data_IF_662219951639
#
_entry.id   IF_662219951639
#
_cell.length_a   1.000
_cell.length_b   1.000
_cell.length_c   1.000
_cell.angle_alpha   90.00
_cell.angle_beta   90.00
_cell.angle_gamma   90.00
#
_symmetry.space_group_name_H-M   'P 1'
#
loop_
_entity.id
_entity.type
_entity.pdbx_description
1 polymer ?
#
# COMPACT_ATOMS: atom_id res chain seq x y z
N UNK A 1 -61.80 -33.19 -15.30
CA UNK A 1 -61.03 -32.22 -14.55
C UNK A 1 -59.78 -32.45 -14.05
N UNK A 2 -59.24 -31.35 -13.84
CA UNK A 2 -59.21 -30.15 -14.18
C UNK A 2 -58.08 -29.85 -14.23
N UNK A 3 -57.05 -29.77 -15.69
CA UNK A 3 -55.69 -28.94 -15.93
C UNK A 3 -55.49 -27.61 -15.85
N UNK A 4 -56.25 -26.76 -14.84
CA UNK A 4 -56.18 -25.42 -14.58
C UNK A 4 -55.43 -25.14 -13.49
N UNK A 5 -54.78 -26.56 -12.72
CA UNK A 5 -53.97 -26.47 -11.49
C UNK A 5 -52.61 -26.54 -11.21
N UNK A 6 -51.98 -26.97 -12.84
CA UNK A 6 -50.77 -27.25 -12.44
C UNK A 6 -49.88 -25.94 -13.23
N UNK A 7 -50.39 -24.97 -14.30
CA UNK A 7 -50.27 -24.18 -14.66
C UNK A 7 -50.31 -22.86 -14.06
N UNK A 8 -51.63 -22.55 -13.03
CA UNK A 8 -51.52 -21.20 -12.22
C UNK A 8 -50.06 -21.74 -10.63
N UNK A 9 -50.37 -23.02 -10.44
CA UNK A 9 -49.03 -23.06 -9.72
C UNK A 9 -47.55 -22.59 -9.81
N UNK A 10 -47.19 -23.17 -11.36
CA UNK A 10 -46.01 -22.81 -12.21
C UNK A 10 -45.61 -21.12 -12.14
N UNK A 11 -47.34 -20.98 -12.70
CA UNK A 11 -46.85 -19.10 -12.30
C UNK A 11 -46.48 -18.77 -11.25
N UNK A 12 -47.46 -19.01 -10.28
CA UNK A 12 -46.98 -18.68 -8.83
C UNK A 12 -45.52 -18.82 -8.36
N UNK A 13 -45.10 -19.84 -8.40
CA UNK A 13 -43.59 -20.42 -8.26
C UNK A 13 -42.49 -19.18 -9.34
N UNK A 14 -43.10 -19.17 -10.80
CA UNK A 14 -41.99 -18.53 -11.04
C UNK A 14 -41.66 -16.73 -10.63
N UNK A 15 -43.40 -16.13 -10.21
CA UNK A 15 -43.51 -14.56 -9.65
C UNK A 15 -42.38 -14.94 -8.64
N UNK A 16 -42.90 -15.85 -7.40
CA UNK A 16 -42.20 -16.18 -6.07
C UNK A 16 -40.88 -15.97 -6.18
N UNK A 17 -40.07 -16.74 -7.30
CA UNK A 17 -38.87 -16.71 -7.78
C UNK A 17 -37.75 -15.44 -8.39
N UNK A 18 -38.85 -14.71 -9.24
CA UNK A 18 -38.47 -13.53 -9.79
C UNK A 18 -38.87 -12.45 -8.90
N UNK A 19 -39.33 -12.27 -7.73
CA UNK A 19 -39.30 -11.81 -6.88
C UNK A 19 -37.79 -11.79 -5.80
N UNK A 20 -37.59 -13.07 -5.31
CA UNK A 20 -36.19 -13.32 -4.64
C UNK A 20 -35.38 -13.01 -5.54
N UNK A 21 -35.25 -12.74 -6.73
CA UNK A 21 -34.01 -13.18 -7.93
C UNK A 21 -33.72 -10.91 -8.09
N UNK A 22 -34.61 -10.16 -7.58
CA UNK A 22 -35.09 -8.98 -8.02
C UNK A 22 -34.47 -8.63 -6.56
N UNK A 23 -34.82 -9.15 -5.49
CA UNK A 23 -34.01 -8.30 -4.68
C UNK A 23 -32.91 -9.34 -3.63
N UNK A 24 -32.25 -10.39 -4.83
CA UNK A 24 -30.74 -10.39 -4.42
C UNK A 24 -30.01 -9.63 -5.53
N UNK A 25 -30.71 -9.30 -6.73
CA UNK A 25 -30.05 -8.21 -7.45
C UNK A 25 -29.22 -7.09 -6.77
N UNK A 26 -30.78 -6.43 -5.97
CA UNK A 26 -30.67 -5.19 -5.85
C UNK A 26 -29.61 -5.24 -4.72
N UNK A 27 -29.93 -6.62 -3.25
CA UNK A 27 -28.82 -6.85 -2.23
C UNK A 27 -27.42 -6.72 -3.07
N UNK A 28 -27.30 -7.17 -4.18
CA UNK A 28 -25.58 -7.42 -4.64
C UNK A 28 -25.02 -5.63 -5.40
N UNK A 29 -26.10 -5.41 -6.41
CA UNK A 29 -25.82 -3.69 -6.39
C UNK A 29 -24.94 -2.74 -5.37
N UNK A 30 -25.75 -3.20 -4.05
CA UNK A 30 -25.51 -2.15 -3.06
C UNK A 30 -24.32 -2.91 -2.28
N UNK A 31 -24.12 -3.73 -2.75
CA UNK A 31 -22.51 -4.38 -2.04
C UNK A 31 -21.76 -4.12 -3.12
N UNK A 32 -21.71 -3.59 -4.31
CA UNK A 32 -20.87 -3.45 -5.38
C UNK A 32 -20.60 -1.48 -5.26
N UNK A 33 -21.75 -1.12 -4.87
CA UNK A 33 -21.39 0.54 -4.82
C UNK A 33 -20.63 0.70 -3.20
N UNK A 34 -20.91 0.06 -2.05
CA UNK A 34 -20.09 -0.41 -0.97
C UNK A 34 -18.73 -0.69 -1.12
N UNK A 35 -18.25 -1.74 -1.92
CA UNK A 35 -17.11 -1.86 -2.37
C UNK A 35 -16.49 -0.76 -3.32
N UNK A 36 -17.13 -0.48 -4.17
CA UNK A 36 -16.50 0.98 -5.08
C UNK A 36 -15.96 2.19 -4.08
N UNK A 37 -17.13 2.27 -3.03
CA UNK A 37 -16.67 3.52 -2.31
C UNK A 37 -15.93 3.02 -1.13
N UNK A 38 -15.43 1.75 -0.77
CA UNK A 38 -14.11 1.61 -0.09
C UNK A 38 -13.33 1.56 -0.81
N UNK A 39 -12.89 1.27 -2.12
CA UNK A 39 -11.45 1.48 -2.96
C UNK A 39 -11.43 2.47 -3.21
N UNK A 40 -12.34 3.81 -3.41
CA UNK A 40 -12.33 5.55 -3.79
C UNK A 40 -11.53 5.50 -2.65
N UNK A 41 -12.20 5.82 -1.69
CA UNK A 41 -11.57 6.21 -0.26
C UNK A 41 -10.07 5.55 0.34
N UNK A 42 -9.80 4.40 0.18
CA UNK A 42 -8.98 3.77 -0.02
C UNK A 42 -7.80 3.91 -0.50
N UNK A 43 -8.11 4.38 -1.78
CA UNK A 43 -7.43 4.91 -2.55
C UNK A 43 -6.77 6.26 -2.51
N UNK A 44 -7.63 7.33 -1.78
CA UNK A 44 -7.79 8.59 -1.28
C UNK A 44 -6.71 8.10 0.22
N UNK A 45 -6.57 7.29 1.34
CA UNK A 45 -6.07 7.07 1.97
C UNK A 45 -4.69 6.78 0.94
N UNK A 46 -4.65 5.90 0.86
CA UNK A 46 -3.02 5.78 0.07
C UNK A 46 -2.14 6.83 -0.58
N UNK A 47 -2.80 7.90 -1.44
CA UNK A 47 -2.34 9.59 -1.69
C UNK A 47 -2.25 9.77 -0.69
N UNK A 48 -2.76 10.43 0.57
CA UNK A 48 -2.47 10.91 1.79
C UNK A 48 -1.20 10.32 2.47
N UNK A 49 -1.54 8.66 2.11
CA UNK A 49 -0.56 8.27 2.68
C UNK A 49 1.56 8.39 2.83
N UNK A 50 0.74 8.53 1.11
CA UNK A 50 2.40 8.55 0.45
C UNK A 50 2.92 10.01 0.17
N UNK A 51 1.96 10.92 0.30
CA UNK A 51 2.01 12.53 0.76
C UNK A 51 3.36 12.69 2.05
N UNK A 52 2.18 11.77 2.75
CA UNK A 52 2.63 11.81 4.47
C UNK A 52 4.20 11.46 4.32
N UNK A 53 4.57 10.17 4.21
CA UNK A 53 5.59 9.31 3.81
C UNK A 53 6.94 10.19 3.06
N UNK A 54 6.65 10.82 2.36
CA UNK A 54 7.61 11.41 1.47
C UNK A 54 7.81 13.35 2.18
N UNK A 55 7.04 13.48 3.15
CA UNK A 55 7.56 14.81 4.02
C UNK A 55 8.00 14.16 5.58
N UNK A 56 8.07 12.87 5.52
CA UNK A 56 8.47 12.70 7.03
C UNK A 56 9.84 12.57 6.68
N UNK A 57 10.28 11.99 4.80
CA UNK A 57 11.99 11.62 4.52
C UNK A 57 12.76 12.53 4.70
N UNK A 58 11.91 13.60 3.84
CA UNK A 58 12.26 15.53 3.92
C UNK A 58 12.96 15.75 5.19
N UNK A 59 11.71 15.64 6.31
CA UNK A 59 12.36 15.93 7.89
C UNK A 59 13.43 15.29 7.83
N UNK A 60 13.50 13.99 8.14
CA UNK A 60 14.74 12.76 8.56
C UNK A 60 15.86 12.82 7.82
N UNK A 61 16.08 13.48 6.67
CA UNK A 61 17.11 13.91 5.83
C UNK A 61 17.75 15.26 6.45
N UNK A 62 16.89 16.47 6.78
CA UNK A 62 16.86 17.72 7.41
C UNK A 62 17.60 17.16 8.59
N UNK A 63 17.38 16.55 9.39
CA UNK A 63 17.55 16.27 10.58
C UNK A 63 19.01 15.52 10.71
N UNK A 64 19.16 14.85 10.04
CA UNK A 64 20.06 14.31 9.51
C UNK A 64 21.40 15.28 9.25
N UNK A 65 21.20 16.09 8.34
CA UNK A 65 21.85 17.40 7.99
C UNK A 65 22.49 18.16 9.08
N UNK A 66 21.84 18.51 9.89
CA UNK A 66 21.96 19.01 11.36
C UNK A 66 22.69 18.67 12.62
N UNK A 67 22.32 17.06 13.05
CA UNK A 67 23.46 16.38 13.55
C UNK A 67 24.45 16.17 13.14
N UNK A 68 24.70 16.02 11.57
CA UNK A 68 26.08 16.08 11.50
C UNK A 68 26.77 17.38 11.32
N UNK A 69 26.10 18.58 11.21
CA UNK A 69 26.68 19.54 11.47
C UNK A 69 27.22 19.89 12.99
N UNK A 70 26.22 19.68 13.67
CA UNK A 70 26.42 19.45 15.41
C UNK A 70 27.91 18.47 15.87
N UNK A 71 27.65 17.63 14.95
CA UNK A 71 29.32 16.73 14.82
C UNK A 71 30.37 17.52 14.73
N UNK A 72 30.35 18.22 13.06
CA UNK A 72 31.40 19.00 12.71
C UNK A 72 31.85 19.70 13.79
N UNK A 73 31.02 20.64 14.27
CA UNK A 73 31.16 21.76 15.51
C UNK A 73 32.06 21.53 16.68
N UNK A 74 31.21 20.34 17.05
CA UNK A 74 32.05 19.60 18.26
C UNK A 74 33.46 18.73 17.99
N UNK A 75 33.75 18.89 17.09
CA UNK A 75 34.75 18.14 16.30
C UNK A 75 35.64 19.65 16.30
N UNK A 76 35.61 20.56 15.77
CA UNK A 76 36.18 21.34 15.95
C UNK A 76 36.47 22.24 16.81
N UNK A 77 35.53 22.11 17.94
CA UNK A 77 35.45 23.02 19.42
C UNK A 77 36.93 22.20 20.00
N UNK A 78 36.69 20.67 20.31
CA UNK A 78 37.31 19.87 20.19
C UNK A 78 39.13 20.41 19.79
N UNK A 79 39.28 19.95 18.83
CA UNK A 79 40.57 20.76 17.94
C UNK A 79 41.02 21.94 18.22
N UNK A 80 40.27 23.49 18.67
CA UNK A 80 40.35 24.65 19.13
C UNK A 80 40.92 24.23 20.68
N UNK A 81 40.36 23.53 21.34
CA UNK A 81 40.52 23.45 22.87
C UNK A 81 41.93 23.06 22.47
N UNK A 82 42.57 22.04 21.70
CA UNK A 82 43.11 21.10 22.30
C UNK A 82 44.84 21.82 21.97
N UNK A 83 44.54 22.75 20.73
CA UNK A 83 45.89 23.79 20.60
C UNK A 83 45.43 24.72 21.42
N UNK A 84 45.06 25.32 21.93
CA UNK A 84 44.45 26.34 22.93
C UNK A 84 44.19 27.12 22.64
N UNK A 85 43.15 27.65 21.66
CA UNK A 85 42.92 28.99 20.69
C UNK A 85 41.71 29.31 21.78
N UNK A 86 40.92 27.74 22.48
CA UNK A 86 39.36 28.35 23.23
C UNK A 86 40.11 27.77 24.70
N UNK A 87 39.45 28.68 25.60
CA UNK A 87 39.64 27.82 27.25
C UNK A 87 38.99 26.43 27.51
N UNK A 88 38.64 26.03 28.15
CA UNK A 88 37.79 24.86 28.52
C UNK A 88 36.60 25.45 28.99
N UNK A 89 36.26 26.26 29.41
CA UNK A 89 34.99 26.63 29.82
C UNK A 89 34.02 27.44 28.43
N UNK A 90 35.07 27.88 27.83
CA UNK A 90 33.99 28.13 26.41
C UNK A 90 33.98 27.27 25.34
N UNK A 91 35.14 26.12 25.44
CA UNK A 91 34.67 25.01 25.11
C UNK A 91 33.12 23.96 25.95
N UNK A 92 33.22 23.96 26.82
CA UNK A 92 32.23 22.94 27.43
C UNK A 92 30.63 23.85 27.30
N UNK A 93 30.29 25.12 27.82
CA UNK A 93 29.59 25.52 26.76
C UNK A 93 28.72 25.63 25.69
N UNK A 94 29.56 25.61 24.62
CA UNK A 94 29.89 25.76 23.34
C UNK A 94 29.28 24.36 22.56
N UNK A 95 29.89 23.30 23.12
CA UNK A 95 29.81 22.06 23.07
C UNK A 95 28.65 20.89 23.81
N UNK A 96 28.00 21.93 24.77
CA UNK A 96 27.29 21.59 25.51
C UNK A 96 25.77 21.80 24.35
N UNK A 97 25.75 22.98 23.48
CA UNK A 97 24.59 23.73 22.42
C UNK A 97 24.18 23.12 21.65
N UNK A 98 25.73 21.87 21.19
CA UNK A 98 25.53 21.79 19.58
C UNK A 98 25.31 20.01 20.23
N UNK A 99 25.79 19.75 21.37
CA UNK A 99 25.01 18.22 21.84
C UNK A 99 23.69 17.99 21.91
N UNK A 100 23.30 19.16 22.72
CA UNK A 100 21.76 19.45 22.97
C UNK A 100 20.94 19.84 21.82
N UNK A 101 21.29 20.09 21.01
CA UNK A 101 20.92 20.33 19.74
C UNK A 101 20.61 19.09 18.85
N UNK A 102 21.74 18.54 18.94
CA UNK A 102 22.00 17.05 18.42
C UNK A 102 20.83 15.82 18.86
N UNK A 103 20.75 16.11 20.02
CA UNK A 103 19.79 14.84 21.41
C UNK A 103 18.59 15.16 21.15
N UNK A 104 18.26 16.53 20.56
CA UNK A 104 16.51 17.00 20.44
C UNK A 104 16.36 16.41 18.37
N UNK A 105 17.35 16.74 17.72
CA UNK A 105 17.38 16.11 16.58
C UNK A 105 17.15 14.31 16.40
N UNK A 106 17.63 13.94 17.55
CA UNK A 106 17.63 12.84 17.44
C UNK A 106 16.36 11.82 18.43
N UNK A 107 15.61 12.42 18.76
CA UNK A 107 14.52 12.33 19.41
C UNK A 107 13.27 12.91 18.41
N UNK A 108 13.29 14.02 17.89
CA UNK A 108 12.37 13.80 16.67
C UNK A 108 13.14 12.48 15.25
N UNK A 109 13.76 12.87 15.35
CA UNK A 109 14.10 11.62 14.36
C UNK A 109 13.47 10.06 14.91
N UNK A 110 13.71 10.14 15.95
CA UNK A 110 13.03 8.78 16.93
C UNK A 110 12.02 8.89 16.72
N UNK A 111 10.60 9.93 16.92
CA UNK A 111 9.47 9.65 16.38
C UNK A 111 8.60 9.95 15.21
N UNK A 112 9.85 10.21 14.25
CA UNK A 112 9.50 10.19 13.00
C UNK A 112 9.42 9.25 12.35
N UNK A 113 10.56 8.48 12.59
CA UNK A 113 10.78 6.77 12.48
C UNK A 113 9.71 5.85 12.68
N UNK A 114 9.09 6.18 14.21
CA UNK A 114 7.81 5.76 14.74
C UNK A 114 6.46 5.77 13.68
N UNK A 115 6.45 7.02 13.73
CA UNK A 115 5.29 7.35 12.41
C UNK A 115 5.20 6.67 11.45
N UNK A 116 6.71 6.77 10.71
CA UNK A 116 6.76 5.92 9.27
C UNK A 116 6.49 4.62 9.00
N UNK A 117 6.95 4.08 10.22
CA UNK A 117 6.37 2.38 10.75
C UNK A 117 5.17 2.33 10.27
N UNK A 118 4.41 2.70 11.34
CA UNK A 118 2.98 2.78 11.75
C UNK A 118 2.14 3.07 9.96
N UNK A 119 2.83 4.21 9.79
CA UNK A 119 2.26 4.69 7.97
C UNK A 119 2.17 3.10 6.99
N UNK A 120 3.38 2.92 7.43
CA UNK A 120 4.09 1.91 6.16
C UNK A 120 2.86 0.66 6.75
N UNK A 121 2.77 -0.01 7.68
CA UNK A 121 2.20 -0.80 8.12
C UNK A 121 0.60 -0.69 7.79
N UNK A 122 0.04 0.70 7.34
CA UNK A 122 -1.28 0.59 7.25
C UNK A 122 -1.27 0.45 5.48
N UNK A 123 -0.06 1.11 4.99
CA UNK A 123 -0.38 1.16 3.77
C UNK A 123 -0.14 -0.39 3.18
N UNK A 124 0.74 -0.87 3.85
CA UNK A 124 0.89 -2.14 3.08
C UNK A 124 -0.57 -3.21 3.42
N UNK A 125 -1.50 -3.24 4.46
CA UNK A 125 -2.63 -3.74 4.38
C UNK A 125 -3.62 -3.30 3.54
N UNK A 126 -3.51 -1.87 3.34
CA UNK A 126 -4.50 -1.31 2.53
C UNK A 126 -4.31 -1.46 0.96
N UNK A 127 -3.18 -1.70 0.52
CA UNK A 127 -2.63 -1.85 -0.64
C UNK A 127 -3.23 -3.64 -1.30
N UNK A 128 -3.00 -4.23 -0.26
CA UNK A 128 -2.99 -5.78 0.32
C UNK A 128 -5.29 -6.13 0.04
N UNK A 129 -5.57 -5.21 0.32
CA UNK A 129 -6.98 -5.58 0.17
C UNK A 129 -7.63 -4.62 -1.15
N UNK A 130 -6.79 -3.74 -1.40
CA UNK A 130 -7.23 -2.98 -2.77
C UNK A 130 -6.98 -3.84 -3.93
N UNK A 131 -5.52 -4.06 -4.20
CA UNK A 131 -4.89 -5.01 -5.14
C UNK A 131 -5.05 -6.22 -5.20
N UNK A 132 -5.38 -7.29 -4.16
CA UNK A 132 -5.31 -8.11 -4.31
C UNK A 132 -7.17 -8.35 -4.33
N UNK A 133 -7.70 -8.05 -5.22
CA UNK A 133 -8.59 -8.83 -5.95
C UNK A 133 -8.59 -10.55 -6.09
N UNK A 134 -9.24 -11.03 -5.12
CA UNK A 134 -9.58 -12.53 -5.24
C UNK A 134 -10.40 -12.42 -6.43
N UNK A 135 -10.35 -12.66 -7.62
CA UNK A 135 -11.27 -12.73 -8.76
C UNK A 135 -10.75 -11.66 -10.00
N UNK A 136 -10.06 -12.71 -10.53
CA UNK A 136 -10.30 -12.85 -12.29
C UNK A 136 -11.45 -13.35 -12.96
N UNK A 137 -12.68 -11.94 -13.12
CA UNK A 137 -14.50 -12.58 -12.83
C UNK A 137 -14.28 -12.35 -14.37
N UNK A 138 -13.32 -11.44 -15.52
CA UNK A 138 -13.64 -12.02 -16.34
C UNK A 138 -12.76 -13.15 -17.27
N UNK A 139 -13.75 -14.22 -17.81
CA UNK A 139 -13.48 -14.69 -19.55
C UNK A 139 -12.67 -13.74 -20.57
N UNK A 140 -12.86 -12.60 -20.88
CA UNK A 140 -12.32 -12.20 -21.89
C UNK A 140 -10.88 -12.21 -20.89
N UNK A 141 -10.33 -11.03 -19.78
CA UNK A 141 -9.23 -10.85 -19.21
C UNK A 141 -7.92 -12.34 -19.11
N UNK A 142 -9.39 -13.66 -19.10
CA UNK A 142 -8.25 -14.72 -18.88
C UNK A 142 -7.45 -15.30 -20.44
N UNK A 143 -8.67 -15.02 -21.43
CA UNK A 143 -8.27 -15.28 -22.66
C UNK A 143 -6.97 -14.56 -23.65
N UNK A 144 -7.19 -13.07 -23.07
CA UNK A 144 -6.55 -12.21 -23.69
C UNK A 144 -4.67 -12.48 -22.56
N UNK A 145 -4.95 -13.04 -21.35
CA UNK A 145 -3.29 -13.10 -20.59
C UNK A 145 -3.11 -14.40 -21.36
N UNK A 146 -3.83 -15.51 -21.91
CA UNK A 146 -3.31 -16.90 -22.59
C UNK A 146 -2.90 -16.33 -23.71
N UNK A 147 -3.07 -15.72 -24.51
CA UNK A 147 -3.38 -15.15 -25.94
C UNK A 147 -1.70 -14.73 -25.74
N UNK A 148 -1.15 -13.81 -24.89
CA UNK A 148 -0.01 -13.13 -24.69
C UNK A 148 0.59 -13.91 -24.11
N UNK A 149 0.39 -14.95 -23.30
CA UNK A 149 1.79 -15.87 -22.80
C UNK A 149 1.78 -16.81 -24.34
N UNK A 150 1.02 -17.54 -24.81
CA UNK A 150 1.29 -18.13 -26.08
C UNK A 150 2.17 -17.75 -27.10
N UNK A 151 1.67 -16.85 -27.47
CA UNK A 151 2.68 -15.31 -28.21
C UNK A 151 3.97 -15.21 -27.45
N UNK A 152 4.19 -15.04 -26.63
CA UNK A 152 5.73 -14.78 -25.78
C UNK A 152 5.94 -16.49 -25.87
N UNK A 153 5.39 -17.35 -25.90
CA UNK A 153 6.13 -18.66 -25.94
C UNK A 153 6.03 -19.23 -27.66
N UNK A 154 5.95 -18.65 -28.67
CA UNK A 154 5.71 -18.86 -29.88
C UNK A 154 6.87 -18.25 -30.59
N UNK A 155 6.88 -16.68 -29.63
CA UNK A 155 8.15 -15.96 -30.20
C UNK A 155 9.21 -16.78 -29.62
N UNK A 156 9.26 -17.56 -29.08
CA UNK A 156 10.43 -17.81 -27.70
C UNK A 156 11.23 -16.89 -26.65
N UNK A 157 10.55 -16.12 -26.31
CA UNK A 157 11.19 -15.06 -25.19
C UNK A 157 10.50 -15.66 -24.01
N UNK A 158 9.93 -17.14 -23.58
CA UNK A 158 10.34 -17.65 -22.62
C UNK A 158 10.19 -19.38 -22.68
N UNK A 159 10.54 -20.16 -21.82
CA UNK A 159 10.84 -20.99 -22.00
C UNK A 159 9.80 -22.39 -22.21
N UNK A 160 9.69 -23.59 -22.23
CA UNK A 160 8.51 -24.53 -22.25
C UNK A 160 7.98 -24.99 -20.74
N UNK A 161 9.25 -24.82 -20.34
CA UNK A 161 8.94 -25.32 -18.33
C UNK A 161 8.25 -23.93 -17.60
N UNK A 162 8.63 -22.56 -18.22
CA UNK A 162 7.80 -20.90 -17.81
C UNK A 162 6.74 -21.27 -18.37
N UNK A 163 6.37 -21.56 -19.85
CA UNK A 163 5.23 -21.97 -20.42
C UNK A 163 4.20 -22.57 -19.64
N UNK A 164 4.60 -23.60 -19.64
CA UNK A 164 3.04 -24.61 -18.73
C UNK A 164 3.28 -24.57 -17.45
N UNK A 165 4.28 -23.82 -16.64
CA UNK A 165 3.67 -23.41 -14.84
C UNK A 165 3.06 -22.19 -15.65
N UNK A 166 3.17 -21.22 -15.91
CA UNK A 166 2.25 -20.22 -16.22
C UNK A 166 0.74 -20.50 -16.76
N UNK A 167 0.63 -21.12 -17.73
CA UNK A 167 -0.69 -21.84 -18.28
C UNK A 167 -1.33 -22.19 -17.26
N UNK A 168 -0.66 -23.65 -16.56
CA UNK A 168 -1.17 -24.09 -15.31
C UNK A 168 -1.99 -23.56 -14.41
N UNK A 169 -0.97 -22.25 -14.11
CA UNK A 169 -1.41 -21.36 -13.18
C UNK A 169 -2.35 -20.42 -13.19
N UNK A 170 -2.42 -19.98 -14.68
CA UNK A 170 -3.96 -19.55 -15.53
C UNK A 170 -5.04 -20.16 -15.25
N UNK A 171 -4.88 -21.23 -15.56
CA UNK A 171 -6.11 -22.65 -15.72
C UNK A 171 -6.70 -22.72 -14.32
N UNK A 172 -6.02 -23.02 -13.61
CA UNK A 172 -6.27 -22.40 -12.07
C UNK A 172 -6.90 -21.47 -11.51
N UNK A 173 -7.07 -20.29 -11.93
CA UNK A 173 -7.91 -18.66 -12.15
C UNK A 173 -9.40 -19.21 -12.25
N UNK A 174 -9.63 -19.87 -13.31
CA UNK A 174 -11.09 -20.52 -13.50
C UNK A 174 -11.62 -21.19 -12.29
#
# INVERSE_FOLDING_TARGET
>A
MSEPNLLSQIESSLKEVSLKYDEITKFFDELEELWSTYVSKGKEFLDACEALKFRILELLAENNGIMSFCDEKIEELNVKMEIGIIDSETYAKKSELFSSTKNKCSEISKELNRILADISSKIAKMKERIEKRPHITDIDELKERAEKLKESYDRGEISEEDYEELKKRITQLV
#
